data_IF_194463154634
#
_entry.id   IF_194463154634
#
_cell.length_a   1.000
_cell.length_b   1.000
_cell.length_c   1.000
_cell.angle_alpha   90.00
_cell.angle_beta   90.00
_cell.angle_gamma   90.00
#
_symmetry.space_group_name_H-M   'P 1'
#
loop_
_entity.id
_entity.type
_entity.pdbx_description
1 polymer ?
#
# COMPACT_ATOMS: atom_id res chain seq x y z
N UNK A 1 2.58 5.46 7.42
CA UNK A 1 2.47 6.25 6.38
C UNK A 1 2.24 7.72 7.19
N UNK A 2 3.16 8.50 6.71
CA UNK A 2 3.27 10.13 7.26
C UNK A 2 2.64 10.89 6.07
N UNK A 3 2.02 11.71 6.42
CA UNK A 3 1.27 13.01 5.65
C UNK A 3 2.41 14.18 5.80
N UNK A 4 2.38 14.42 4.61
CA UNK A 4 3.37 15.72 4.60
C UNK A 4 2.57 16.71 4.36
N UNK A 5 1.60 16.62 3.21
CA UNK A 5 0.91 17.71 2.80
C UNK A 5 -0.17 17.30 2.49
N UNK A 6 -1.48 18.31 3.32
CA UNK A 6 -2.93 18.22 2.82
C UNK A 6 -3.59 19.22 1.80
N UNK A 7 -3.48 19.11 0.58
CA UNK A 7 -4.40 20.13 -0.18
C UNK A 7 -6.04 20.37 -0.63
N UNK A 8 -6.38 20.93 -0.47
CA UNK A 8 -8.22 20.60 -0.58
C UNK A 8 -8.37 21.57 -2.18
N UNK A 9 -9.01 20.93 -2.78
CA UNK A 9 -9.16 21.40 -4.09
C UNK A 9 -10.36 21.90 -4.68
N UNK A 10 -11.03 22.41 -4.22
CA UNK A 10 -13.10 22.40 -4.29
C UNK A 10 -13.38 22.50 -5.53
N UNK A 11 -12.13 22.92 -6.58
CA UNK A 11 -12.63 22.53 -8.34
C UNK A 11 -12.95 21.73 -8.98
N UNK A 12 -12.43 20.28 -8.48
CA UNK A 12 -12.44 18.84 -8.78
C UNK A 12 -13.07 18.37 -7.18
N UNK A 13 -13.49 18.80 -6.67
CA UNK A 13 -14.15 18.00 -5.38
C UNK A 13 -13.08 16.97 -5.17
N UNK A 14 -11.63 17.07 -4.85
CA UNK A 14 -10.98 16.53 -4.26
C UNK A 14 -9.72 16.60 -3.21
N UNK A 15 -9.05 16.31 -1.94
CA UNK A 15 -8.40 16.36 -1.05
C UNK A 15 -7.01 15.35 -1.71
N UNK A 16 -6.18 16.51 -2.11
CA UNK A 16 -4.87 15.83 -2.15
C UNK A 16 -4.03 15.56 -1.52
N UNK A 17 -3.56 14.65 -1.15
CA UNK A 17 -2.75 13.93 -0.17
C UNK A 17 -0.75 13.72 -0.45
N UNK A 18 -0.12 14.65 -0.34
CA UNK A 18 1.37 14.13 -0.27
C UNK A 18 1.57 13.27 0.70
N UNK A 19 2.05 12.14 0.89
CA UNK A 19 2.47 11.30 1.91
C UNK A 19 3.96 10.47 1.87
N UNK A 20 4.50 10.05 2.79
CA UNK A 20 6.01 9.02 2.51
C UNK A 20 5.67 7.99 3.66
N UNK A 21 6.12 7.24 3.20
CA UNK A 21 5.91 5.72 3.75
C UNK A 21 7.90 5.28 4.23
N UNK A 22 7.92 4.90 5.68
CA UNK A 22 9.21 4.09 5.96
C UNK A 22 8.64 3.39 5.77
N UNK A 23 9.38 2.20 4.83
CA UNK A 23 8.57 0.51 5.10
C UNK A 23 10.19 -0.12 5.71
N UNK A 24 10.58 0.28 6.72
CA UNK A 24 12.30 -0.43 6.91
C UNK A 24 12.19 -1.68 7.26
N UNK A 25 12.95 -2.63 6.23
CA UNK A 25 12.92 -4.24 6.85
C UNK A 25 12.16 -4.75 5.75
N UNK A 26 10.90 -3.84 5.24
CA UNK A 26 9.73 -4.65 4.65
C UNK A 26 9.71 -4.38 3.11
N UNK A 27 9.11 -4.88 2.65
CA UNK A 27 8.62 -4.50 0.93
C UNK A 27 8.44 -3.66 0.71
N UNK A 28 8.51 -2.58 -0.48
CA UNK A 28 7.54 -1.97 -0.18
C UNK A 28 5.94 -1.99 -0.81
N UNK A 29 5.43 -1.00 -0.10
CA UNK A 29 3.69 -1.20 0.11
C UNK A 29 3.01 -1.30 -1.10
N UNK A 30 2.15 -2.32 -1.00
CA UNK A 30 1.25 -2.42 -2.42
C UNK A 30 0.61 -1.60 -2.22
N UNK A 31 -0.08 -1.44 -3.34
CA UNK A 31 -1.07 -0.24 -3.75
C UNK A 31 -2.05 -0.30 -2.66
N UNK A 32 -3.08 -1.70 -2.61
CA UNK A 32 -4.27 -1.44 -1.81
C UNK A 32 -3.69 -1.16 -0.28
N UNK A 33 -2.51 -1.22 0.27
CA UNK A 33 -2.00 -0.99 1.89
C UNK A 33 -1.91 0.14 1.66
N UNK A 34 -1.61 1.37 0.34
CA UNK A 34 -1.56 2.61 -0.05
C UNK A 34 -2.98 3.46 0.04
N UNK A 35 -3.71 2.38 -1.06
CA UNK A 35 -5.12 3.19 -1.16
C UNK A 35 -5.83 2.86 0.86
N UNK A 36 -6.17 2.10 1.54
CA UNK A 36 -6.49 1.92 2.75
C UNK A 36 -5.98 2.84 3.70
N UNK A 37 -4.37 3.19 3.79
CA UNK A 37 -4.03 3.95 4.39
C UNK A 37 -4.07 5.26 4.04
N UNK A 38 -4.24 5.96 2.70
CA UNK A 38 -4.67 7.21 2.59
C UNK A 38 -6.28 6.97 2.85
N UNK A 39 -7.46 6.05 2.63
CA UNK A 39 -8.92 6.37 3.29
C UNK A 39 -8.35 6.28 5.00
N UNK A 40 -7.97 5.71 5.62
CA UNK A 40 -7.52 6.14 7.05
C UNK A 40 -7.23 7.28 7.52
N UNK A 41 -6.43 7.84 6.98
CA UNK A 41 -6.22 9.44 6.81
C UNK A 41 -6.46 10.37 7.07
N UNK A 42 -7.61 9.90 5.99
CA UNK A 42 -8.88 11.64 5.52
C UNK A 42 -10.04 11.05 6.02
N UNK A 43 -10.85 11.69 7.38
CA UNK A 43 -12.47 11.12 7.80
C UNK A 43 -13.32 11.50 6.54
N UNK A 44 -13.80 10.51 6.40
CA UNK A 44 -14.89 10.66 5.46
C UNK A 44 -14.68 10.50 3.94
N UNK A 45 -13.38 9.67 3.82
CA UNK A 45 -12.53 8.69 2.56
C UNK A 45 -13.72 7.13 2.12
N UNK A 46 -13.97 7.75 0.86
CA UNK A 46 -14.37 6.39 0.48
C UNK A 46 -13.03 5.52 0.19
N UNK A 47 -12.44 4.13 -0.04
CA UNK A 47 -11.65 3.34 -0.22
C UNK A 47 -12.15 3.09 -2.23
N UNK A 48 -12.97 3.61 -2.51
CA UNK A 48 -13.81 2.98 -3.89
C UNK A 48 -13.22 4.81 -4.74
N UNK A 49 -13.05 5.53 -4.04
CA UNK A 49 -12.99 7.26 -4.41
C UNK A 49 -11.55 7.50 -4.43
N UNK A 50 -10.44 6.70 -3.75
CA UNK A 50 -8.85 7.11 -3.27
C UNK A 50 -8.63 6.74 -4.29
N UNK A 51 -7.29 7.21 -5.14
CA UNK A 51 -6.61 7.19 -5.85
C UNK A 51 -5.27 7.56 -5.72
N UNK A 52 -4.37 6.25 -5.94
CA UNK A 52 -2.75 6.64 -5.82
C UNK A 52 -1.73 7.00 -7.16
N UNK A 53 -1.12 8.19 -6.93
CA UNK A 53 -0.40 8.57 -7.83
C UNK A 53 0.93 8.70 -7.22
N UNK A 54 1.72 8.87 -8.55
CA UNK A 54 3.34 9.06 -8.48
C UNK A 54 3.80 8.60 -7.26
N UNK A 55 4.02 7.25 -7.24
CA UNK A 55 4.54 6.37 -6.22
C UNK A 55 6.07 6.05 -6.56
N UNK A 56 6.80 6.54 -5.89
CA UNK A 56 8.53 6.84 -6.14
C UNK A 56 8.84 5.79 -4.94
N UNK A 57 9.66 4.66 -4.89
CA UNK A 57 10.18 4.69 -3.89
C UNK A 57 11.98 4.95 -4.22
N UNK A 58 12.22 5.63 -3.31
CA UNK A 58 13.70 5.75 -2.79
C UNK A 58 14.86 4.87 -3.23
N UNK A 59 15.80 5.04 -4.38
CA UNK A 59 16.72 3.72 -4.26
C UNK A 59 17.96 3.58 -3.32
N UNK A 60 17.96 2.58 -2.44
CA UNK A 60 18.68 2.60 -1.46
C UNK A 60 18.26 2.38 -0.63
N UNK A 61 16.67 3.10 -0.26
CA UNK A 61 16.34 3.17 0.81
C UNK A 61 14.88 2.65 1.11
N UNK A 62 14.63 2.20 2.31
CA UNK A 62 13.06 1.65 2.00
C UNK A 62 11.83 2.95 2.83
N UNK A 63 11.97 3.60 1.47
CA UNK A 63 11.16 5.07 1.68
C UNK A 63 10.37 4.97 0.44
N UNK A 64 9.39 5.18 0.64
CA UNK A 64 7.98 5.51 -0.52
C UNK A 64 7.17 7.23 -0.31
N UNK A 65 7.77 7.47 -1.53
CA UNK A 65 6.65 8.86 -1.09
C UNK A 65 5.38 8.57 -2.44
N UNK A 66 4.26 9.00 -2.84
CA UNK A 66 3.62 9.19 -3.25
C UNK A 66 2.47 10.37 -3.16
N UNK A 67 1.38 10.51 -4.06
CA UNK A 67 0.23 11.26 -3.73
C UNK A 67 -0.94 10.42 -4.03
N UNK A 68 -1.81 10.66 -2.84
CA UNK A 68 -3.09 10.27 -3.06
C UNK A 68 -4.47 11.16 -3.25
N UNK A 69 -5.25 11.02 -4.09
CA UNK A 69 -6.14 11.61 -4.79
C UNK A 69 -7.64 11.58 -4.00
N UNK A 70 -8.55 12.08 -3.12
CA UNK A 70 -9.34 11.55 -2.53
C UNK A 70 -10.59 12.15 -2.96
N UNK A 71 -11.86 12.02 -3.77
CA UNK A 71 -12.56 12.57 -4.38
C UNK A 71 -14.02 12.26 -3.54
N UNK A 72 -14.38 13.67 -3.40
CA UNK A 72 -16.39 13.52 -2.54
C UNK A 72 -17.02 12.53 -3.79
N UNK A 73 -17.08 12.64 -4.88
CA UNK A 73 -18.32 12.00 -5.41
C UNK A 73 -17.15 11.21 -6.89
N UNK A 74 -18.47 10.16 -7.42
CA UNK A 74 -17.90 8.97 -8.45
C UNK A 74 -17.91 10.05 -9.55
N UNK A 75 -18.70 11.18 -9.86
CA UNK A 75 -18.20 12.17 -11.08
C UNK A 75 -17.05 12.54 -11.21
N UNK A 76 -16.74 13.01 -9.65
CA UNK A 76 -15.19 14.11 -9.69
C UNK A 76 -14.29 12.67 -10.67
N UNK A 77 -14.03 11.26 -9.99
CA UNK A 77 -13.52 10.48 -9.97
C UNK A 77 -13.06 10.26 -11.74
N UNK A 78 -14.44 10.29 -12.61
CA UNK A 78 -14.80 10.21 -13.84
C UNK A 78 -13.79 10.97 -14.79
N UNK A 79 -12.91 12.02 -14.02
CA UNK A 79 -11.75 12.71 -14.62
C UNK A 79 -10.17 11.98 -14.65
N UNK A 80 -10.21 10.88 -14.13
CA UNK A 80 -9.27 10.29 -14.00
C UNK A 80 -9.20 9.58 -15.35
N UNK A 81 -7.90 9.05 -16.15
CA UNK A 81 -7.76 8.13 -17.00
C UNK A 81 -8.00 7.06 -17.08
N UNK A 82 -9.18 6.14 -17.86
CA UNK A 82 -9.86 4.72 -17.84
C UNK A 82 -8.62 3.91 -16.87
N UNK A 83 -7.61 3.65 -17.57
CA UNK A 83 -6.39 2.50 -17.12
C UNK A 83 -6.29 3.04 -15.50
N UNK A 84 -6.27 3.98 -14.91
CA UNK A 84 -6.18 3.96 -13.67
C UNK A 84 -7.40 3.56 -12.84
N UNK A 85 -8.51 3.85 -13.38
CA UNK A 85 -9.55 3.16 -12.96
C UNK A 85 -9.70 2.05 -12.69
N UNK A 86 -9.52 1.59 -14.02
CA UNK A 86 -9.48 -0.43 -14.01
C UNK A 86 -8.70 -0.87 -13.21
N UNK A 87 -7.12 -0.39 -13.14
CA UNK A 87 -6.00 -0.75 -12.25
C UNK A 87 -6.79 -0.42 -10.45
N UNK A 88 -7.46 0.18 -10.09
CA UNK A 88 -7.74 0.46 -8.53
C UNK A 88 -9.46 -0.41 -8.53
N UNK A 89 -9.81 -0.64 -9.49
CA UNK A 89 -11.39 -1.60 -9.65
C UNK A 89 -10.65 -2.87 -8.64
N UNK A 90 -9.55 -3.22 -10.36
CA UNK A 90 -9.43 -4.56 -10.10
C UNK A 90 -8.31 -4.96 -8.59
N UNK A 91 -8.28 -3.76 -7.76
CA UNK A 91 -7.24 -3.89 -6.95
C UNK A 91 -8.94 -4.37 -5.64
N UNK A 92 -9.97 -3.65 -5.64
CA UNK A 92 -11.19 -3.60 -5.16
C UNK A 92 -11.62 -5.52 -5.25
N UNK A 93 -11.50 -5.92 -6.89
CA UNK A 93 -12.00 -7.32 -6.40
C UNK A 93 -11.27 -8.41 -6.40
N UNK A 94 -9.53 -8.40 -6.15
CA UNK A 94 -8.18 -8.93 -5.73
C UNK A 94 -8.55 -9.25 -4.50
N UNK A 95 -8.43 -7.94 -3.53
CA UNK A 95 -8.97 -8.74 -1.91
C UNK A 95 -10.05 -9.83 -1.60
N UNK A 96 -10.83 -9.64 -2.05
CA UNK A 96 -11.62 -11.00 -2.63
C UNK A 96 -10.81 -12.47 -2.51
N UNK A 97 -9.67 -12.39 -3.01
CA UNK A 97 -9.02 -13.65 -4.03
C UNK A 97 -7.86 -13.60 -2.74
N UNK A 98 -7.21 -12.87 -1.99
CA UNK A 98 -5.86 -13.21 -1.65
C UNK A 98 -5.87 -13.65 -0.40
N UNK A 99 -7.34 -13.54 0.62
CA UNK A 99 -7.07 -14.24 2.04
C UNK A 99 -7.22 -15.52 1.86
N UNK A 100 -7.11 -16.12 0.62
CA UNK A 100 -7.73 -17.54 0.57
C UNK A 100 -6.01 -18.17 0.10
N UNK A 101 -5.39 -17.43 -0.40
CA UNK A 101 -3.65 -18.11 -0.61
C UNK A 101 -2.51 -17.74 0.91
N UNK A 102 -2.91 -17.34 1.96
CA UNK A 102 -1.75 -16.93 2.57
C UNK A 102 -2.24 -17.75 4.21
N UNK A 103 -3.45 -18.94 4.15
CA UNK A 103 -3.93 -19.65 5.23
C UNK A 103 -2.67 -21.14 4.33
N UNK A 104 -2.30 -21.33 3.33
CA UNK A 104 -1.98 -22.72 2.98
C UNK A 104 0.05 -22.65 3.39
N UNK A 105 0.51 -21.56 3.28
CA UNK A 105 2.22 -21.92 3.28
C UNK A 105 2.94 -21.66 4.94
N UNK A 106 2.28 -21.83 5.85
CA UNK A 106 2.94 -22.02 7.26
C UNK A 106 3.02 -22.81 8.31
N UNK A 107 2.78 -24.55 7.29
CA UNK A 107 3.14 -25.51 8.14
C UNK A 107 3.96 -26.78 6.91
N UNK A 108 5.17 -26.03 6.55
CA UNK A 108 6.50 -26.89 6.17
C UNK A 108 7.28 -26.24 6.22
N UNK A 109 8.26 -26.16 7.36
CA UNK A 109 10.00 -25.93 7.06
C UNK A 109 10.50 -25.20 8.67
N UNK A 110 10.53 -25.73 9.80
CA UNK A 110 11.27 -25.58 10.32
C UNK A 110 12.65 -26.09 10.46
N UNK A 111 13.74 -25.34 10.43
CA UNK A 111 15.14 -25.97 10.31
C UNK A 111 15.79 -26.43 11.71
N UNK A 112 15.59 -27.18 12.50
CA UNK A 112 16.44 -26.80 13.99
C UNK A 112 17.81 -27.20 13.86
N UNK A 113 18.72 -26.70 13.69
CA UNK A 113 20.04 -26.68 14.10
C UNK A 113 20.41 -26.15 15.71
N UNK A 114 21.67 -26.87 16.03
CA UNK A 114 22.02 -26.71 17.22
C UNK A 114 22.97 -27.93 17.32
N UNK A 115 24.12 -27.54 16.63
CA UNK A 115 25.68 -27.40 17.27
C UNK A 115 26.42 -28.34 18.88
N UNK A 116 27.03 -29.29 18.41
CA UNK A 116 27.99 -29.61 19.38
C UNK A 116 29.50 -30.03 18.34
N UNK A 117 30.18 -28.47 18.65
CA UNK A 117 31.68 -29.02 18.34
C UNK A 117 32.03 -29.58 19.71
N UNK A 118 32.48 -30.65 19.89
CA UNK A 118 33.44 -31.05 20.75
C UNK A 118 34.68 -31.49 20.67
N UNK A 119 36.31 -30.83 20.67
CA UNK A 119 37.78 -31.23 20.75
C UNK A 119 37.94 -32.94 21.64
N UNK A 120 38.53 -33.79 20.96
CA UNK A 120 38.96 -35.09 21.55
C UNK A 120 39.62 -35.99 21.24
N UNK A 121 40.67 -35.38 21.03
CA UNK A 121 42.11 -36.65 21.42
C UNK A 121 42.01 -37.50 21.71
N UNK A 122 42.36 -38.46 20.30
CA UNK A 122 43.50 -39.82 20.34
C UNK A 122 43.66 -40.63 19.30
#
# INVERSE_FOLDING_TARGET
>A
MEIIERKENPVLDRVELTFQWNHSGEATPSLSQMVDAAAKAEPGADKKLVFVKNVNTRFGMSRTSGMALIYGAAEAASIEPDYVIERHKSLNENESKQEKAKETEIDDSEPESQEAEEEGDA
#
